data_IF_253581631844
#
_entry.id   IF_253581631844
#
_cell.length_a   1.000
_cell.length_b   1.000
_cell.length_c   1.000
_cell.angle_alpha   90.00
_cell.angle_beta   90.00
_cell.angle_gamma   90.00
#
_symmetry.space_group_name_H-M   'P 1'
#
loop_
_entity.id
_entity.type
_entity.pdbx_description
1 polymer ?
#
# COMPACT_ATOMS: atom_id res chain seq x y z
N UNK A 1 29.91 -4.52 11.02
CA UNK A 1 28.99 -3.36 10.40
C UNK A 1 27.77 -4.59 10.08
N UNK A 2 26.75 -5.06 10.65
CA UNK A 2 26.46 -6.32 10.68
C UNK A 2 24.74 -6.21 10.50
N UNK A 3 24.57 -4.21 10.92
CA UNK A 3 23.56 -3.67 11.06
C UNK A 3 22.45 -3.33 9.58
N UNK A 4 23.21 -3.61 8.69
CA UNK A 4 22.51 -3.07 7.25
C UNK A 4 21.66 -4.29 6.60
N UNK A 5 22.11 -5.21 6.76
CA UNK A 5 21.13 -6.75 6.16
C UNK A 5 20.21 -6.71 7.50
N UNK A 6 20.29 -6.42 8.67
CA UNK A 6 19.34 -6.84 9.87
C UNK A 6 18.24 -5.45 9.87
N UNK A 7 18.89 -4.31 9.66
CA UNK A 7 17.97 -3.48 9.36
C UNK A 7 17.34 -3.44 8.18
N UNK A 8 17.52 -3.96 7.18
CA UNK A 8 16.22 -4.15 5.82
C UNK A 8 15.74 -4.79 6.13
N UNK A 9 15.88 -6.01 7.09
CA UNK A 9 14.68 -7.07 7.36
C UNK A 9 13.89 -6.28 8.63
N UNK A 10 14.59 -5.21 9.46
CA UNK A 10 13.77 -5.11 10.43
C UNK A 10 12.89 -3.82 10.57
N UNK A 11 13.57 -2.99 9.55
CA UNK A 11 12.72 -1.98 9.03
C UNK A 11 11.57 -2.41 8.21
N UNK A 12 11.41 -3.29 7.31
CA UNK A 12 10.15 -4.02 6.31
C UNK A 12 9.09 -4.06 7.86
N UNK A 13 9.29 -4.68 8.82
CA UNK A 13 8.49 -5.02 9.78
C UNK A 13 7.60 -3.54 10.00
N UNK A 14 8.48 -2.24 10.55
CA UNK A 14 7.27 -1.46 11.28
C UNK A 14 7.09 -0.66 9.84
N UNK A 15 7.36 -0.54 8.79
CA UNK A 15 7.37 0.30 6.75
C UNK A 15 6.08 -1.02 6.55
N UNK A 16 5.75 -2.14 6.68
CA UNK A 16 4.62 -2.93 6.25
C UNK A 16 3.61 -2.75 7.09
N UNK A 17 3.77 -2.49 8.72
CA UNK A 17 3.10 -2.06 9.74
C UNK A 17 1.94 -0.48 9.43
N UNK A 18 3.35 0.94 9.08
CA UNK A 18 2.57 1.63 8.88
C UNK A 18 1.97 2.23 7.39
N UNK A 19 2.64 1.49 6.68
CA UNK A 19 1.48 1.07 5.33
C UNK A 19 0.27 0.74 5.46
N UNK A 20 0.08 -0.67 5.68
CA UNK A 20 -1.17 -0.92 6.27
C UNK A 20 -1.81 -0.34 7.13
N UNK A 21 -1.29 0.62 7.99
CA UNK A 21 -2.15 1.58 8.69
C UNK A 21 -3.30 2.61 8.21
N UNK A 22 -2.14 3.18 7.42
CA UNK A 22 -2.14 4.29 6.16
C UNK A 22 -2.95 4.36 5.58
N UNK A 23 -3.03 3.00 4.87
CA UNK A 23 -4.08 1.96 3.95
C UNK A 23 -5.35 2.08 4.32
N UNK A 24 -5.49 1.75 5.42
CA UNK A 24 -6.74 1.51 6.05
C UNK A 24 -7.52 3.38 6.19
N UNK A 25 -6.78 4.22 6.57
CA UNK A 25 -7.28 5.43 6.29
C UNK A 25 -7.38 5.76 5.04
N UNK A 26 -6.33 5.48 4.21
CA UNK A 26 -6.50 5.76 3.27
C UNK A 26 -7.72 5.21 2.34
N UNK A 27 -7.86 4.40 2.35
CA UNK A 27 -9.38 3.33 1.85
C UNK A 27 -10.57 3.91 2.45
N UNK A 28 -10.55 3.86 3.98
CA UNK A 28 -11.43 4.96 4.66
C UNK A 28 -12.04 6.17 4.25
N UNK A 29 -10.68 7.21 4.19
CA UNK A 29 -10.66 8.72 3.92
C UNK A 29 -11.16 8.30 2.08
N UNK A 30 -10.93 7.47 1.52
CA UNK A 30 -11.27 7.70 -0.64
C UNK A 30 -12.92 7.59 -0.26
N UNK A 31 -13.07 6.26 0.21
CA UNK A 31 -14.83 6.08 0.50
C UNK A 31 -15.27 7.38 0.84
N UNK A 32 -14.90 7.85 1.61
CA UNK A 32 -15.66 9.28 1.96
C UNK A 32 -15.86 9.94 1.47
N UNK A 33 -14.67 10.67 0.55
CA UNK A 33 -14.91 11.25 -0.57
C UNK A 33 -15.36 11.54 -1.89
N UNK A 34 -15.59 9.97 -2.07
CA UNK A 34 -16.16 9.33 -3.48
C UNK A 34 -17.53 9.61 -3.02
N UNK A 35 -18.49 9.54 -1.58
CA UNK A 35 -19.40 9.28 -0.84
C UNK A 35 -19.98 10.49 -1.28
N UNK A 36 -19.45 11.39 -1.17
CA UNK A 36 -19.45 12.92 -0.67
C UNK A 36 -19.49 13.33 -1.40
N UNK A 37 -19.08 13.51 -2.59
CA UNK A 37 -18.95 14.08 -3.75
C UNK A 37 -19.74 13.18 -4.83
N UNK A 38 -20.25 12.05 -4.53
CA UNK A 38 -20.95 11.40 -5.18
C UNK A 38 -20.27 11.35 -6.66
N UNK A 39 -19.06 10.50 -6.49
CA UNK A 39 -18.40 9.86 -7.56
C UNK A 39 -18.10 8.83 -6.83
N UNK A 40 -18.40 7.65 -8.36
CA UNK A 40 -18.06 5.94 -7.75
C UNK A 40 -17.00 5.76 -8.59
N UNK A 41 -15.97 5.19 -7.31
CA UNK A 41 -14.68 5.02 -7.33
C UNK A 41 -14.57 3.45 -6.91
N UNK A 42 -13.02 2.80 -6.90
CA UNK A 42 -12.58 1.69 -6.60
C UNK A 42 -12.86 1.80 -4.93
N UNK A 43 -12.94 2.60 -4.35
CA UNK A 43 -13.62 2.33 -2.63
C UNK A 43 -15.08 1.79 -2.59
N UNK A 44 -15.92 3.03 -3.02
CA UNK A 44 -17.49 2.55 -3.48
C UNK A 44 -17.61 1.15 -3.70
N UNK A 45 -16.98 0.73 -4.92
CA UNK A 45 -17.00 -0.59 -5.44
C UNK A 45 -16.57 -1.72 -4.75
N UNK A 46 -15.72 -1.82 -3.84
CA UNK A 46 -15.52 -2.49 -3.56
C UNK A 46 -16.60 -2.77 -2.02
N UNK A 47 -16.86 -1.69 -1.64
CA UNK A 47 -18.01 -1.51 -0.05
C UNK A 47 -19.10 -2.26 -1.02
N UNK A 48 -19.62 -2.31 -2.03
CA UNK A 48 -20.94 -2.52 -2.88
C UNK A 48 -20.65 -4.24 -3.08
N UNK A 49 -19.45 -4.31 -3.61
CA UNK A 49 -19.26 -5.86 -3.78
C UNK A 49 -19.39 -6.90 -2.53
N UNK A 50 -19.07 -6.28 -1.26
CA UNK A 50 -19.16 -6.80 0.36
C UNK A 50 -20.51 -6.67 0.43
N UNK A 51 -21.12 -5.91 0.34
CA UNK A 51 -22.70 -5.95 0.64
C UNK A 51 -23.45 -6.93 -0.37
N UNK A 52 -22.81 -6.87 -2.01
CA UNK A 52 -23.50 -7.93 -2.78
C UNK A 52 -23.40 -9.65 -2.32
N UNK A 53 -21.85 -9.05 -1.97
CA UNK A 53 -21.30 -10.84 -1.59
C UNK A 53 -20.91 -11.05 -2.63
N UNK A 54 -20.33 -10.36 -3.97
CA UNK A 54 -19.77 -10.58 -4.74
C UNK A 54 -18.03 -10.80 -4.89
N UNK A 55 -17.78 -11.97 -4.28
CA UNK A 55 -16.40 -12.77 -4.16
C UNK A 55 -15.19 -12.38 -5.08
N UNK A 56 -15.62 -12.15 -6.49
CA UNK A 56 -14.97 -12.35 -7.68
C UNK A 56 -14.78 -10.66 -7.60
N UNK A 57 -15.61 -9.77 -7.80
CA UNK A 57 -15.25 -8.32 -7.75
C UNK A 57 -14.30 -7.90 -6.56
N UNK A 58 -14.78 -8.05 -5.00
CA UNK A 58 -13.84 -8.45 -4.08
C UNK A 58 -11.84 -8.26 -4.61
N UNK A 59 -12.27 -9.86 -5.01
CA UNK A 59 -10.82 -10.12 -5.05
C UNK A 59 -10.04 -9.66 -6.18
N UNK A 60 -11.04 -9.28 -7.55
CA UNK A 60 -10.25 -8.14 -8.20
C UNK A 60 -9.86 -6.67 -7.94
N UNK A 61 -10.63 -6.66 -6.62
CA UNK A 61 -10.36 -4.73 -6.45
C UNK A 61 -9.12 -4.99 -5.47
N UNK A 62 -9.11 -6.19 -4.54
CA UNK A 62 -8.36 -6.39 -3.37
C UNK A 62 -6.90 -6.74 -4.44
N UNK A 63 -6.42 -7.59 -5.53
CA UNK A 63 -5.47 -7.64 -5.99
C UNK A 63 -5.15 -6.70 -6.82
N UNK A 64 -5.81 -5.99 -7.41
CA UNK A 64 -5.72 -4.32 -8.05
C UNK A 64 -4.76 -3.38 -6.71
N UNK A 65 -5.54 -3.19 -5.64
CA UNK A 65 -4.51 -2.66 -4.57
C UNK A 65 -3.31 -3.08 -4.08
N UNK A 66 -2.91 -4.43 -4.13
CA UNK A 66 -1.98 -4.83 -3.93
C UNK A 66 -1.00 -4.66 -4.79
N UNK A 67 -1.35 -4.90 -6.38
CA UNK A 67 -0.30 -4.53 -7.01
C UNK A 67 -0.13 -2.79 -7.05
N UNK A 68 -0.97 -2.03 -6.72
CA UNK A 68 -0.39 -0.73 -6.78
C UNK A 68 0.57 -0.58 -5.40
N UNK A 69 0.17 -1.22 -4.44
CA UNK A 69 0.71 -1.24 -3.47
C UNK A 69 2.28 -1.75 -3.32
N UNK A 70 2.60 -2.79 -3.97
CA UNK A 70 3.95 -3.60 -4.85
C UNK A 70 4.36 -2.56 -5.45
N UNK A 71 4.25 -2.02 -6.48
CA UNK A 71 4.95 -0.82 -7.08
C UNK A 71 5.35 0.40 -6.05
N UNK A 72 4.49 1.03 -5.55
CA UNK A 72 4.72 1.90 -4.25
C UNK A 72 6.20 1.55 -3.28
N UNK A 73 6.01 -0.07 -3.07
CA UNK A 73 7.01 -0.31 -2.05
C UNK A 73 8.44 -0.43 -2.99
N UNK A 74 8.46 -0.92 -4.39
CA UNK A 74 9.56 -1.24 -4.73
C UNK A 74 9.92 0.52 -5.51
N UNK A 75 9.24 1.23 -5.41
CA UNK A 75 9.43 2.84 -6.14
C UNK A 75 10.31 3.84 -4.72
N UNK A 76 9.39 3.36 -3.47
CA UNK A 76 10.62 3.43 -1.97
C UNK A 76 11.58 3.00 -1.95
N UNK A 77 11.82 1.71 -2.21
CA UNK A 77 13.19 0.71 -2.03
C UNK A 77 13.83 1.50 -3.24
N UNK A 78 13.77 1.97 -4.41
CA UNK A 78 14.91 2.63 -5.36
C UNK A 78 14.81 3.62 -4.99
N UNK A 79 13.70 4.74 -4.18
CA UNK A 79 14.12 5.86 -3.81
C UNK A 79 15.54 5.88 -2.23
N UNK A 80 15.16 4.94 -1.95
CA UNK A 80 15.86 4.48 -0.58
C UNK A 80 17.71 4.09 -1.21
N UNK A 81 17.51 3.53 -2.02
CA UNK A 81 18.59 3.04 -2.98
C UNK A 81 19.06 4.57 -3.33
N UNK A 82 18.54 5.14 -4.11
CA UNK A 82 19.46 6.57 -4.73
C UNK A 82 19.34 7.18 -3.51
N UNK A 83 18.82 7.58 -2.44
CA UNK A 83 19.47 8.49 -1.69
C UNK A 83 20.17 8.39 -0.44
N UNK A 84 20.75 6.93 -0.32
CA UNK A 84 22.01 6.59 -0.15
C UNK A 84 23.33 6.21 -0.47
N UNK A 85 24.22 7.54 -0.63
CA UNK A 85 25.30 7.40 -1.54
C UNK A 85 26.11 6.38 -0.74
N UNK A 86 26.14 5.79 0.35
CA UNK A 86 27.08 5.14 1.07
C UNK A 86 27.27 3.95 1.00
N UNK A 87 26.09 3.12 0.40
CA UNK A 87 25.92 2.01 -0.32
C UNK A 87 27.38 1.49 -1.05
N UNK A 88 27.97 2.44 -1.58
CA UNK A 88 29.27 2.33 -2.37
C UNK A 88 30.66 2.65 -1.78
N UNK A 89 30.76 2.31 -0.32
CA UNK A 89 32.17 2.30 0.14
C UNK A 89 32.50 1.13 0.55
N UNK A 90 33.24 0.04 0.09
CA UNK A 90 33.91 -0.84 1.25
C UNK A 90 33.02 -2.25 1.38
#
# INVERSE_FOLDING_TARGET
>A
MVIFEHALRNALIPVVTIIGINFGYLLGGTVLLETVFSRPGLGTLLIEAVYARDYPQIQASVFFFSLVFIMVNIGVDILYSFLDPRIKLR
#
